data_IF_085185567247
#
_entry.id   IF_085185567247
#
_cell.length_a   1.000
_cell.length_b   1.000
_cell.length_c   1.000
_cell.angle_alpha   90.00
_cell.angle_beta   90.00
_cell.angle_gamma   90.00
#
_symmetry.space_group_name_H-M   'P 1'
#
loop_
_entity.id
_entity.type
_entity.pdbx_description
1 polymer ?
#
# COMPACT_ATOMS: atom_id res chain seq x y z
N UNK A 1 3.10 -2.75 9.28
CA UNK A 1 2.64 -1.93 9.65
C UNK A 1 3.46 -0.54 8.63
N UNK A 2 4.31 -0.72 7.93
CA UNK A 2 4.54 0.68 7.14
C UNK A 2 3.57 1.34 6.20
N UNK A 3 2.58 0.11 5.88
CA UNK A 3 2.10 0.68 4.78
C UNK A 3 1.02 1.69 5.10
N UNK A 4 0.66 2.00 6.05
CA UNK A 4 -0.82 3.15 6.89
C UNK A 4 -0.03 4.62 7.48
N UNK A 5 1.65 4.72 7.36
CA UNK A 5 1.90 5.91 6.81
C UNK A 5 2.10 6.50 6.11
N UNK A 6 2.50 5.66 4.92
CA UNK A 6 2.94 6.13 3.49
C UNK A 6 1.56 6.33 2.84
N UNK A 7 0.27 5.53 3.28
CA UNK A 7 -0.63 6.08 2.44
C UNK A 7 -1.61 7.19 3.10
N UNK A 8 -0.67 7.90 4.27
CA UNK A 8 -1.24 9.22 4.48
C UNK A 8 -1.47 10.27 3.93
N UNK A 9 -0.15 10.32 3.60
CA UNK A 9 0.87 11.64 2.78
C UNK A 9 0.50 11.70 1.41
N UNK A 10 0.23 10.66 0.71
CA UNK A 10 -0.17 10.90 -0.79
C UNK A 10 -1.14 9.58 -1.45
N UNK A 11 -2.28 10.55 -2.21
CA UNK A 11 -3.14 10.00 -2.82
C UNK A 11 -4.03 9.40 -2.21
N UNK A 12 -5.42 9.05 -3.05
CA UNK A 12 -6.49 8.12 -2.29
C UNK A 12 -6.91 7.15 -2.93
N UNK A 13 -5.93 6.57 -2.83
CA UNK A 13 -5.60 5.10 -3.54
C UNK A 13 -4.73 4.20 -2.51
N UNK A 14 -5.07 3.64 -1.69
CA UNK A 14 -3.88 2.61 -0.80
C UNK A 14 -4.70 1.50 -1.31
N UNK A 15 -3.30 0.44 -1.96
CA UNK A 15 -3.81 -0.89 -1.72
C UNK A 15 -2.36 -2.05 -0.89
N UNK A 16 -3.38 -2.71 -0.10
CA UNK A 16 -2.92 -3.65 0.96
C UNK A 16 -3.43 -5.03 -0.01
N UNK A 17 -1.87 -5.38 0.45
CA UNK A 17 -1.26 -6.86 -0.26
C UNK A 17 -1.70 -8.09 0.00
N UNK A 18 -2.19 -8.00 1.07
CA UNK A 18 -2.51 -9.34 2.19
C UNK A 18 -4.23 -9.70 1.88
N UNK A 19 -4.38 -10.81 1.31
CA UNK A 19 -5.25 -11.39 1.53
C UNK A 19 -6.79 -11.45 2.92
N UNK A 20 -5.89 -11.45 3.84
CA UNK A 20 -6.45 -11.61 5.11
C UNK A 20 -6.48 -10.26 5.44
N UNK A 21 -6.28 -8.89 4.94
CA UNK A 21 -6.01 -7.73 5.69
C UNK A 21 -7.68 -6.99 5.24
N UNK A 22 -8.37 -7.52 4.84
CA UNK A 22 -9.70 -6.61 4.09
C UNK A 22 -10.73 -7.08 4.52
N UNK A 23 -10.62 -7.22 5.59
CA UNK A 23 -11.71 -7.12 6.57
C UNK A 23 -12.69 -6.49 6.51
N UNK A 24 -14.34 -6.66 6.61
CA UNK A 24 -15.09 -5.94 6.43
C UNK A 24 -14.94 -4.55 7.25
N UNK A 25 -14.26 -4.26 8.29
CA UNK A 25 -14.18 -2.69 9.09
C UNK A 25 -12.92 -2.28 8.52
N UNK A 26 -12.10 -2.49 8.10
CA UNK A 26 -10.92 -1.58 7.28
C UNK A 26 -11.39 -0.96 5.88
N UNK A 27 -12.56 -2.23 5.18
CA UNK A 27 -13.47 -1.20 4.37
C UNK A 27 -13.79 0.07 4.77
N UNK A 28 -14.46 -0.30 5.90
CA UNK A 28 -15.44 0.72 6.72
C UNK A 28 -14.73 1.94 7.51
N UNK A 29 -13.89 1.72 7.84
CA UNK A 29 -12.83 2.69 8.34
C UNK A 29 -11.98 3.53 6.90
N UNK A 30 -11.72 3.06 6.07
CA UNK A 30 -11.16 3.77 5.12
C UNK A 30 -12.54 4.41 4.57
N UNK A 31 -13.45 4.39 3.75
CA UNK A 31 -14.34 4.81 3.34
C UNK A 31 -14.89 6.45 4.19
N UNK A 32 -15.08 6.40 5.59
CA UNK A 32 -15.03 7.06 6.48
C UNK A 32 -14.61 8.07 6.76
N UNK A 33 -13.16 7.44 6.31
CA UNK A 33 -12.08 8.43 6.49
C UNK A 33 -12.11 9.40 5.12
N UNK A 34 -12.21 8.88 4.18
CA UNK A 34 -12.63 9.56 2.93
C UNK A 34 -11.72 8.70 1.83
N UNK A 35 -11.22 7.86 2.06
CA UNK A 35 -10.04 7.29 1.38
C UNK A 35 -10.75 5.82 0.64
N UNK A 36 -10.27 5.50 -1.00
CA UNK A 36 -10.59 4.56 -1.07
C UNK A 36 -9.34 3.62 -0.88
N UNK A 37 -9.96 2.58 -0.62
CA UNK A 37 -9.50 0.95 0.07
C UNK A 37 -10.06 0.60 -1.56
N UNK A 38 -9.00 -0.12 -2.36
CA UNK A 38 -8.68 -1.19 -3.44
C UNK A 38 -7.65 -2.17 -3.50
N UNK A 39 -7.98 -3.31 -2.83
CA UNK A 39 -6.91 -4.28 -2.32
C UNK A 39 -7.42 -5.61 -3.45
N UNK A 40 -6.67 -6.19 -4.06
CA UNK A 40 -6.93 -7.42 -4.73
C UNK A 40 -7.56 -8.24 -4.42
N UNK A 41 -8.48 -8.42 -5.09
CA UNK A 41 -9.51 -9.59 -4.74
C UNK A 41 -8.95 -11.21 -5.71
N UNK A 42 -8.37 -12.01 -4.90
CA UNK A 42 -7.68 -13.62 -5.09
C UNK A 42 -8.88 -14.31 -5.30
N UNK A 43 -9.86 -14.00 -5.00
CA UNK A 43 -11.25 -15.10 -5.27
C UNK A 43 -12.52 -14.22 -5.50
N UNK A 44 -12.84 -14.04 -6.23
CA UNK A 44 -14.03 -13.39 -6.90
C UNK A 44 -15.30 -14.48 -6.61
N UNK A 45 -15.08 -15.56 -7.05
CA UNK A 45 -16.40 -16.69 -6.75
C UNK A 45 -16.73 -16.94 -5.34
N UNK A 46 -15.93 -16.48 -4.44
CA UNK A 46 -16.15 -16.61 -2.67
C UNK A 46 -16.60 -15.30 -2.50
N UNK A 47 -16.79 -14.21 -2.82
CA UNK A 47 -17.17 -12.51 -2.92
C UNK A 47 -18.46 -12.71 -2.28
N UNK A 48 -19.01 -11.81 -1.45
CA UNK A 48 -20.39 -11.84 -1.10
C UNK A 48 -20.71 -10.31 -1.64
N UNK A 49 -21.91 -10.33 -1.45
CA UNK A 49 -22.58 -9.35 -2.00
C UNK A 49 -24.20 -8.46 -1.13
N UNK A 50 -23.58 -7.14 -0.94
CA UNK A 50 -24.53 -6.70 0.23
C UNK A 50 -25.79 -6.06 -0.53
N UNK A 51 -26.82 -5.80 -0.16
CA UNK A 51 -27.63 -4.96 -0.76
C UNK A 51 -28.26 -3.88 0.57
N UNK A 52 -28.20 -3.15 0.56
CA UNK A 52 -29.37 -1.92 1.45
C UNK A 52 -30.73 -2.01 1.52
N UNK A 53 -31.18 -2.27 0.36
CA UNK A 53 -32.48 -2.39 0.29
C UNK A 53 -32.89 -3.92 -0.25
N UNK A 54 -33.75 -4.64 0.39
CA UNK A 54 -34.30 -6.08 0.05
C UNK A 54 -35.24 -5.48 -0.95
N UNK A 55 -35.87 -5.14 -1.28
CA UNK A 55 -37.06 -5.17 -1.67
C UNK A 55 -36.97 -4.52 -3.42
N UNK A 56 -35.60 -3.58 -3.39
CA UNK A 56 -35.42 -2.94 -4.62
C UNK A 56 -34.77 -4.06 -5.87
N UNK A 57 -35.70 -4.17 -6.85
CA UNK A 57 -34.92 -4.93 -7.48
C UNK A 57 -33.29 -4.44 -8.59
N UNK A 58 -32.28 -5.02 -8.39
CA UNK A 58 -31.01 -5.33 -9.29
C UNK A 58 -31.71 -6.59 -10.44
N UNK A 59 -32.27 -6.69 -11.10
CA UNK A 59 -32.24 -7.81 -12.42
C UNK A 59 -31.42 -8.96 -11.76
N UNK A 60 -30.40 -9.00 -12.92
CA UNK A 60 -29.43 -10.01 -13.08
C UNK A 60 -28.35 -10.58 -11.31
N UNK A 61 -28.33 -9.05 -10.90
CA UNK A 61 -27.53 -8.93 -9.39
C UNK A 61 -28.40 -9.41 -8.11
N UNK A 62 -29.35 -9.78 -8.94
CA UNK A 62 -30.22 -10.27 -7.42
C UNK A 62 -30.10 -11.78 -6.86
N UNK A 63 -29.61 -12.51 -7.83
CA UNK A 63 -29.29 -13.71 -7.37
C UNK A 63 -27.84 -13.71 -6.85
N UNK A 64 -27.04 -13.25 -6.82
CA UNK A 64 -25.56 -12.60 -6.43
C UNK A 64 -25.45 -11.88 -5.01
N UNK A 65 -26.49 -11.10 -4.76
CA UNK A 65 -26.42 -9.82 -3.41
C UNK A 65 -27.52 -10.16 -2.99
N UNK A 66 -27.21 -11.42 -2.00
CA UNK A 66 -28.26 -12.18 -1.17
C UNK A 66 -28.17 -11.60 0.31
N UNK A 67 -27.07 -11.29 0.58
CA UNK A 67 -26.98 -10.80 1.71
C UNK A 67 -27.23 -9.17 1.97
N UNK A 68 -27.68 -8.75 3.11
CA UNK A 68 -28.81 -7.22 3.59
C UNK A 68 -27.80 -7.11 4.48
N UNK A 69 -27.21 -5.37 4.17
CA UNK A 69 -26.58 -4.25 5.17
C UNK A 69 -27.69 -4.45 6.54
N UNK A 70 -27.10 -4.48 7.95
CA UNK A 70 -27.76 -4.13 8.80
C UNK A 70 -27.94 -2.83 9.03
N UNK A 71 -28.53 -1.89 8.82
CA UNK A 71 -28.93 -0.21 8.92
C UNK A 71 -29.17 -0.56 10.72
N UNK A 72 -30.22 -1.32 11.30
CA UNK A 72 -30.28 -1.77 12.60
C UNK A 72 -29.05 -1.45 13.87
N UNK A 73 -28.09 -2.33 12.94
CA UNK A 73 -26.89 -1.99 13.58
C UNK A 73 -25.81 -0.64 13.70
N UNK A 74 -25.92 0.78 12.00
CA UNK A 74 -25.22 1.61 12.28
C UNK A 74 -25.96 2.62 13.03
N UNK A 75 -27.34 2.61 13.01
CA UNK A 75 -28.10 3.85 13.48
C UNK A 75 -27.81 4.33 14.66
N UNK A 76 -27.87 3.31 15.81
CA UNK A 76 -27.24 3.68 17.54
C UNK A 76 -26.23 4.20 17.84
N UNK A 77 -24.91 3.61 16.61
CA UNK A 77 -23.45 3.54 16.90
C UNK A 77 -23.32 4.65 16.02
N UNK A 78 -24.10 5.37 15.15
CA UNK A 78 -23.51 6.73 14.37
C UNK A 78 -22.65 7.72 14.64
N UNK A 79 -23.34 8.25 16.03
CA UNK A 79 -22.25 9.27 16.62
C UNK A 79 -21.05 8.99 17.37
N UNK A 80 -21.12 8.10 17.62
CA UNK A 80 -19.42 6.74 18.29
C UNK A 80 -18.88 6.70 16.74
N UNK A 81 -19.19 6.33 15.52
CA UNK A 81 -18.55 6.43 14.54
C UNK A 81 -17.65 7.71 13.97
N UNK A 82 -18.37 8.63 14.25
CA UNK A 82 -18.47 10.26 13.59
C UNK A 82 -17.24 10.63 14.74
N UNK A 83 -17.27 10.24 15.90
CA UNK A 83 -16.06 10.83 17.20
C UNK A 83 -14.90 9.75 16.99
N UNK A 84 -15.13 8.80 16.69
CA UNK A 84 -14.31 8.12 16.29
C UNK A 84 -13.10 8.63 15.28
N UNK A 85 -14.06 8.60 13.85
CA UNK A 85 -13.46 8.97 12.95
C UNK A 85 -12.72 10.53 12.73
N UNK A 86 -13.26 11.13 13.37
CA UNK A 86 -12.95 12.71 13.95
C UNK A 86 -11.55 12.81 14.55
N UNK A 87 -11.69 11.43 15.72
CA UNK A 87 -10.33 11.91 16.17
C UNK A 87 -9.46 11.31 15.83
N UNK A 88 -9.46 10.27 14.62
CA UNK A 88 -8.74 9.41 13.85
C UNK A 88 -8.33 10.57 12.77
N UNK A 89 -8.67 11.02 12.09
CA UNK A 89 -8.34 12.40 11.46
C UNK A 89 -7.64 13.41 11.76
N UNK A 90 -7.67 13.85 13.04
CA UNK A 90 -7.36 14.72 13.71
C UNK A 90 -6.22 14.61 14.28
N UNK A 91 -5.80 13.17 14.28
CA UNK A 91 -4.47 12.60 14.66
C UNK A 91 -4.34 12.56 16.50
N UNK A 92 -5.37 12.78 16.92
CA UNK A 92 -5.52 12.28 18.67
C UNK A 92 -5.61 11.14 18.90
N UNK A 93 -5.93 10.32 18.41
CA UNK A 93 -5.28 8.59 18.72
C UNK A 93 -4.78 8.09 17.41
N UNK A 94 -3.49 7.43 17.48
CA UNK A 94 -3.69 6.41 17.05
C UNK A 94 -3.86 5.26 16.43
N UNK A 95 -3.93 4.88 14.69
CA UNK A 95 -4.84 4.16 14.36
C UNK A 95 -4.65 2.76 14.97
N UNK A 96 -3.22 2.02 15.49
CA UNK A 96 -3.40 0.81 15.65
C UNK A 96 -4.22 1.13 17.72
N UNK A 97 -4.76 2.06 18.14
CA UNK A 97 -5.37 1.83 19.90
C UNK A 97 -6.85 1.58 19.26
N UNK A 98 -7.06 2.31 17.78
CA UNK A 98 -8.66 1.93 17.43
C UNK A 98 -8.97 0.70 17.14
N UNK A 99 -7.92 -0.28 16.86
CA UNK A 99 -7.93 -1.60 16.34
C UNK A 99 -8.46 -2.58 17.35
N UNK A 100 -7.23 -1.97 18.31
CA UNK A 100 -7.78 -2.94 20.05
C UNK A 100 -9.19 -2.29 20.56
N UNK A 101 -9.58 -1.29 20.36
CA UNK A 101 -10.70 -0.78 20.86
C UNK A 101 -12.27 -1.08 20.04
N UNK A 102 -12.48 -1.51 18.99
CA UNK A 102 -12.84 -2.00 18.39
C UNK A 102 -12.90 -3.74 18.93
N UNK A 103 -11.98 -4.46 18.86
CA UNK A 103 -12.39 -5.97 20.04
C UNK A 103 -11.98 -6.08 21.07
N UNK A 104 -13.17 -6.09 21.89
CA UNK A 104 -12.81 -6.41 23.40
C UNK A 104 -12.75 -8.13 23.37
N UNK A 105 -12.20 -8.94 24.25
CA UNK A 105 -11.98 -10.24 24.60
C UNK A 105 -11.83 -11.09 23.27
N UNK A 106 -11.29 -10.10 21.68
CA UNK A 106 -11.36 -11.23 20.64
C UNK A 106 -12.88 -10.84 20.32
N UNK A 107 -14.10 -10.61 20.59
CA UNK A 107 -15.02 -9.87 20.12
C UNK A 107 -15.07 -8.43 19.20
N UNK A 108 -15.67 -8.47 18.12
CA UNK A 108 -16.38 -7.23 17.80
C UNK A 108 -17.32 -6.57 18.66
N UNK A 109 -17.00 -5.37 19.04
CA UNK A 109 -17.73 -4.33 20.07
C UNK A 109 -19.02 -4.05 18.99
N UNK A 110 -20.03 -3.32 19.60
CA UNK A 110 -21.13 -2.92 18.69
C UNK A 110 -20.93 -1.62 17.26
N UNK A 111 -19.48 -0.91 18.24
CA UNK A 111 -19.47 0.25 17.33
C UNK A 111 -18.27 -0.37 15.88
N UNK A 112 -17.69 -1.57 16.51
CA UNK A 112 -17.38 -2.36 15.13
C UNK A 112 -17.79 -2.73 14.14
N UNK A 113 -19.24 -3.57 14.63
CA UNK A 113 -20.22 -3.76 13.78
C UNK A 113 -21.01 -2.74 13.14
N UNK A 114 -20.89 -2.10 13.56
CA UNK A 114 -21.69 -0.39 12.57
C UNK A 114 -20.64 -0.33 11.58
N UNK A 115 -19.38 -0.06 11.94
CA UNK A 115 -18.35 0.15 10.98
C UNK A 115 -18.12 -0.74 10.29
N UNK A 116 -18.45 -2.26 10.48
CA UNK A 116 -18.06 -3.43 9.42
C UNK A 116 -19.53 -3.36 8.36
N UNK A 117 -20.56 -2.75 8.88
CA UNK A 117 -22.12 -2.80 7.90
C UNK A 117 -21.85 -2.23 7.29
N UNK A 118 -20.98 -0.64 7.07
CA UNK A 118 -20.61 0.47 6.46
C UNK A 118 -19.91 -0.23 5.36
N UNK A 119 -18.45 -1.01 5.63
CA UNK A 119 -17.88 -1.72 4.96
C UNK A 119 -18.15 -2.64 4.34
N UNK A 120 -19.04 -3.19 4.49
CA UNK A 120 -19.65 -4.03 3.00
C UNK A 120 -20.40 -3.65 2.23
N UNK A 121 -20.46 -2.33 2.45
CA UNK A 121 -21.65 -1.41 0.99
C UNK A 121 -20.29 -1.34 0.59
N UNK A 122 -18.97 -0.60 0.88
CA UNK A 122 -17.72 -0.07 0.14
C UNK A 122 -17.26 -1.40 -0.47
N UNK A 123 -17.43 -2.33 0.17
CA UNK A 123 -16.82 -3.96 -0.52
C UNK A 123 -17.55 -4.05 -1.35
N UNK A 124 -18.88 -4.21 -1.73
CA UNK A 124 -19.47 -4.58 -2.61
C UNK A 124 -19.32 -4.00 -4.25
N UNK A 125 -19.37 -2.38 -3.59
CA UNK A 125 -19.20 -1.82 -4.90
C UNK A 125 -17.25 -1.42 -5.10
N UNK A 126 -16.49 -1.66 -4.33
CA UNK A 126 -15.53 -2.29 -4.77
C UNK A 126 -15.12 -3.66 -5.79
N UNK A 127 -16.07 -4.40 -5.00
CA UNK A 127 -16.04 -5.97 -5.79
C UNK A 127 -16.39 -5.81 -7.41
N UNK A 128 -17.73 -4.83 -7.52
CA UNK A 128 -18.30 -4.25 -8.66
C UNK A 128 -17.38 -4.07 -9.53
N UNK A 129 -16.67 -2.98 -9.01
CA UNK A 129 -15.94 -1.98 -9.65
C UNK A 129 -15.09 -3.01 -10.18
N UNK A 130 -14.11 -3.80 -9.34
CA UNK A 130 -13.38 -4.94 -9.50
C UNK A 130 -13.60 -5.84 -10.58
N UNK A 131 -14.63 -6.30 -10.60
CA UNK A 131 -15.29 -7.27 -11.85
C UNK A 131 -15.13 -6.57 -13.31
N UNK A 132 -16.08 -5.38 -13.05
CA UNK A 132 -16.22 -4.51 -14.77
C UNK A 132 -15.18 -3.71 -14.87
N UNK A 133 -14.21 -3.21 -14.83
CA UNK A 133 -13.59 -2.63 -15.20
C UNK A 133 -11.63 -3.23 -14.95
N UNK A 134 -11.30 -3.76 -16.03
CA UNK A 134 -9.40 -4.58 -16.34
C UNK A 134 -8.69 -3.16 -16.12
N UNK A 135 -8.89 -1.77 -16.77
CA UNK A 135 -7.84 -0.95 -16.61
C UNK A 135 -7.55 -0.89 -14.39
N UNK A 136 -8.39 -1.06 -13.75
CA UNK A 136 -8.58 -0.84 -12.25
C UNK A 136 -7.89 -1.83 -12.52
N UNK A 137 -8.20 -3.47 -12.29
CA UNK A 137 -7.17 -4.44 -11.78
C UNK A 137 -6.24 -4.41 -12.21
N UNK A 138 -5.87 -4.17 -13.42
CA UNK A 138 -4.62 -3.75 -14.15
C UNK A 138 -3.82 -2.73 -13.38
N UNK A 139 -4.23 -1.69 -12.67
CA UNK A 139 -3.49 -0.73 -11.67
C UNK A 139 -3.51 -1.35 -10.45
N UNK A 140 -4.40 -1.72 -9.89
CA UNK A 140 -4.31 -2.55 -8.42
C UNK A 140 -2.90 -3.37 -8.54
N UNK A 141 -2.54 -4.25 -9.79
CA UNK A 141 -2.01 -5.07 -10.17
C UNK A 141 -0.71 -4.59 -9.68
N UNK A 142 -0.41 -3.02 -10.48
CA UNK A 142 0.96 -2.93 -10.89
C UNK A 142 1.01 -2.22 -9.50
N UNK A 143 0.10 -1.56 -8.30
CA UNK A 143 0.63 -1.14 -7.41
C UNK A 143 1.16 -2.14 -6.64
N UNK A 144 0.17 -3.64 -6.38
CA UNK A 144 1.00 -4.14 -5.42
C UNK A 144 2.63 -4.71 -6.10
N UNK A 145 2.79 -5.16 -6.94
CA UNK A 145 4.34 -5.28 -7.75
C UNK A 145 5.17 -4.35 -7.18
N UNK A 146 4.88 -3.01 -7.18
CA UNK A 146 5.62 -1.96 -6.25
C UNK A 146 5.68 -2.03 -5.27
N UNK A 147 4.51 -2.59 -4.56
CA UNK A 147 5.24 -2.92 -2.52
C UNK A 147 5.63 -3.94 -2.49
N UNK A 148 5.68 -5.15 -3.45
CA UNK A 148 6.67 -6.56 -3.52
C UNK A 148 7.60 -6.30 -3.85
N UNK A 149 8.49 -5.41 -4.54
CA UNK A 149 9.50 -4.97 -5.03
C UNK A 149 10.16 -3.95 -4.06
N UNK A 150 9.58 -3.49 -3.59
CA UNK A 150 10.03 -2.72 -2.21
C UNK A 150 10.75 -3.64 -1.38
N UNK A 151 9.30 -4.74 -1.10
CA UNK A 151 9.98 -5.84 0.12
C UNK A 151 10.82 -6.83 -0.30
N UNK A 152 11.56 -6.91 -1.37
CA UNK A 152 12.05 -7.96 -1.78
C UNK A 152 13.58 -6.80 -1.75
N UNK A 153 13.94 -5.72 -2.18
CA UNK A 153 14.78 -4.75 -1.73
C UNK A 153 15.05 -4.91 -0.42
N UNK A 154 14.36 -4.66 0.45
CA UNK A 154 14.27 -4.51 2.07
C UNK A 154 15.27 -5.91 2.56
N UNK A 155 14.28 -7.07 2.00
CA UNK A 155 14.80 -8.24 2.43
C UNK A 155 16.47 -8.46 1.70
N UNK A 156 17.02 -8.09 0.79
CA UNK A 156 18.14 -8.00 0.50
C UNK A 156 18.90 -7.01 1.63
N UNK A 157 18.61 -6.08 1.35
CA UNK A 157 19.49 -4.79 2.44
C UNK A 157 19.49 -5.66 3.94
N UNK A 158 18.02 -6.03 4.06
CA UNK A 158 18.37 -7.23 5.28
C UNK A 158 18.57 -8.32 5.58
N UNK A 159 20.20 -8.75 4.67
CA UNK A 159 20.19 -9.81 4.14
C UNK A 159 20.39 -11.15 5.28
N UNK A 160 20.62 -10.71 6.61
CA UNK A 160 20.61 -11.71 8.05
C UNK A 160 19.34 -12.35 7.66
N UNK A 161 19.23 -13.82 8.24
CA UNK A 161 18.52 -14.30 8.74
C UNK A 161 16.88 -14.47 7.87
N UNK A 162 17.27 -13.93 5.76
CA UNK A 162 15.89 -14.34 5.18
C UNK A 162 15.47 -12.55 5.38
N UNK A 163 15.90 -11.76 5.75
CA UNK A 163 15.02 -10.49 6.35
C UNK A 163 14.44 -10.08 7.10
N UNK A 164 14.16 -11.15 8.49
CA UNK A 164 13.77 -11.52 9.50
C UNK A 164 14.35 -9.97 10.34
N UNK A 165 13.53 -9.31 11.37
CA UNK A 165 13.90 -8.75 12.64
C UNK A 165 13.86 -9.86 13.74
N UNK A 166 15.28 -10.08 14.14
CA UNK A 166 15.30 -10.71 15.76
C UNK A 166 15.71 -9.86 16.53
N UNK A 167 15.15 -8.66 16.64
CA UNK A 167 15.76 -7.42 17.83
C UNK A 167 14.59 -8.48 19.02
N UNK A 168 14.88 -8.27 20.44
CA UNK A 168 13.97 -8.81 21.26
C UNK A 168 13.38 -8.40 22.12
N UNK A 169 13.55 -6.56 21.75
CA UNK A 169 12.58 -5.79 22.66
C UNK A 169 12.00 -4.82 20.96
N UNK A 170 10.78 -4.31 21.98
CA UNK A 170 10.34 -3.87 20.14
C UNK A 170 10.43 -2.29 19.80
N UNK A 171 11.04 -1.64 21.05
CA UNK A 171 11.95 -0.16 21.11
C UNK A 171 12.98 -1.16 19.45
N UNK A 172 14.10 -1.53 19.70
CA UNK A 172 14.95 -2.15 18.24
C UNK A 172 14.50 -2.35 17.37
N UNK A 173 13.56 -3.16 17.23
CA UNK A 173 12.41 -3.28 16.39
C UNK A 173 11.76 -2.33 15.52
N UNK A 174 11.74 -1.27 16.10
CA UNK A 174 10.62 -0.23 15.75
C UNK A 174 12.08 0.65 14.89
N UNK A 175 13.54 1.08 15.60
CA UNK A 175 14.68 1.51 15.47
C UNK A 175 15.21 0.55 13.91
N UNK A 176 15.53 -0.35 13.72
CA UNK A 176 15.72 -1.00 12.75
C UNK A 176 14.72 -0.96 11.31
N UNK A 177 13.36 -1.16 11.86
CA UNK A 177 12.57 -0.84 10.83
C UNK A 177 12.65 0.87 9.89
N UNK A 178 12.78 1.28 11.02
CA UNK A 178 12.62 2.91 10.30
C UNK A 178 14.33 3.46 9.92
N UNK A 179 15.39 2.63 10.66
CA UNK A 179 16.55 2.29 9.32
C UNK A 179 17.06 1.62 8.36
N UNK A 180 15.76 0.52 7.96
CA UNK A 180 15.93 -0.15 7.12
C UNK A 180 15.29 0.28 5.90
N UNK A 181 13.92 1.35 6.41
CA UNK A 181 13.01 2.21 5.86
C UNK A 181 14.02 3.32 5.05
N UNK A 182 14.74 4.01 5.46
CA UNK A 182 15.41 4.88 5.16
C UNK A 182 16.55 4.19 4.44
N UNK A 183 17.11 3.33 4.42
CA UNK A 183 18.15 2.93 3.10
C UNK A 183 17.98 2.33 2.20
N UNK A 184 16.43 1.92 1.57
CA UNK A 184 15.73 1.21 0.94
C UNK A 184 15.25 2.76 0.35
N UNK A 185 14.68 3.91 1.23
CA UNK A 185 14.19 5.16 -0.08
C UNK A 185 15.48 5.42 -0.62
N UNK A 186 17.31 5.51 -0.15
CA UNK A 186 18.15 6.29 -0.18
C UNK A 186 18.57 5.19 -1.72
N UNK A 187 17.93 4.06 -1.53
CA UNK A 187 18.28 3.21 -2.83
C UNK A 187 17.49 3.72 -4.02
N UNK A 188 16.24 3.76 -3.57
CA UNK A 188 15.31 3.82 -4.86
C UNK A 188 15.52 5.03 -5.09
N UNK A 189 15.39 6.61 -4.56
CA UNK A 189 16.14 7.92 -5.08
C UNK A 189 16.78 7.61 -5.64
N UNK A 190 18.50 7.52 -5.09
CA UNK A 190 19.64 7.25 -6.51
C UNK A 190 19.14 5.91 -7.35
N UNK A 191 18.35 5.19 -7.89
CA UNK A 191 18.15 4.15 -8.50
C UNK A 191 17.22 5.49 -9.62
N UNK A 192 16.35 6.05 -9.35
CA UNK A 192 15.42 6.77 -9.73
C UNK A 192 16.26 7.90 -10.77
N UNK A 193 16.95 8.51 -9.89
CA UNK A 193 17.82 9.59 -10.24
C UNK A 193 18.95 9.17 -11.36
N UNK A 194 19.55 8.39 -11.52
CA UNK A 194 20.29 7.57 -11.97
C UNK A 194 19.61 7.34 -13.78
N UNK A 195 18.52 6.06 -13.34
CA UNK A 195 17.77 5.89 -14.45
C UNK A 195 17.06 7.05 -15.16
N UNK A 196 16.60 7.85 -14.48
CA UNK A 196 16.49 9.34 -15.49
C UNK A 196 17.43 10.30 -16.17
N UNK A 197 18.69 9.92 -16.20
CA UNK A 197 19.68 10.20 -16.32
C UNK A 197 20.32 9.70 -17.69
N UNK A 198 20.08 7.99 -17.45
CA UNK A 198 20.31 7.50 -18.45
C UNK A 198 19.31 7.82 -19.27
N UNK A 199 18.23 7.91 -19.28
CA UNK A 199 16.90 8.08 -20.14
C UNK A 199 17.32 8.88 -20.94
N UNK A 200 17.99 10.24 -20.27
CA UNK A 200 18.23 11.99 -21.43
C UNK A 200 19.48 11.33 -21.89
N UNK A 201 20.45 10.59 -21.28
CA UNK A 201 21.63 10.27 -21.96
C UNK A 201 21.33 9.33 -23.51
N UNK A 202 20.62 8.34 -23.39
CA UNK A 202 19.78 7.69 -24.23
C UNK A 202 18.95 8.72 -25.11
N UNK A 203 18.50 9.18 -25.10
CA UNK A 203 17.39 10.27 -26.00
C UNK A 203 18.51 11.30 -26.62
N UNK A 204 19.97 12.20 -26.07
CA UNK A 204 20.78 12.56 -26.87
C UNK A 204 21.58 11.82 -27.68
N UNK A 205 21.84 10.99 -26.96
CA UNK A 205 22.58 9.44 -28.51
C UNK A 205 21.49 9.23 -29.41
N UNK A 206 20.05 9.48 -29.50
CA UNK A 206 19.53 9.07 -30.68
C UNK A 206 18.95 7.76 -30.67
N UNK A 207 18.81 7.40 -29.06
CA UNK A 207 18.20 6.16 -29.06
C UNK A 207 16.31 6.13 -28.61
N UNK A 208 15.37 5.76 -29.57
CA UNK A 208 14.08 5.66 -29.15
C UNK A 208 13.74 5.43 -27.73
N UNK A 209 13.57 6.40 -26.97
CA UNK A 209 13.18 5.67 -26.03
C UNK A 209 11.38 6.03 -26.00
N UNK A 210 10.57 4.79 -25.78
CA UNK A 210 9.07 4.90 -25.74
C UNK A 210 8.61 4.51 -24.82
N UNK A 211 7.53 5.88 -24.36
CA UNK A 211 6.50 5.97 -23.16
C UNK A 211 6.36 4.68 -22.30
N UNK A 212 5.78 3.76 -23.02
CA UNK A 212 5.76 2.27 -22.24
C UNK A 212 6.64 1.81 -21.78
N UNK A 213 8.00 1.83 -22.18
CA UNK A 213 9.12 0.94 -21.65
C UNK A 213 9.64 1.75 -20.64
N UNK A 214 9.78 3.48 -20.18
CA UNK A 214 9.62 4.26 -19.32
C UNK A 214 8.76 3.83 -18.41
N UNK A 215 7.69 3.81 -18.39
CA UNK A 215 6.63 3.31 -17.72
C UNK A 215 6.60 1.98 -16.89
N UNK A 216 7.57 1.33 -17.50
CA UNK A 216 8.08 -0.34 -16.99
C UNK A 216 9.46 -0.33 -15.94
N UNK A 217 10.16 0.85 -15.78
CA UNK A 217 11.42 1.27 -15.66
C UNK A 217 10.99 0.36 -13.53
N UNK A 218 11.62 -0.10 -13.01
CA UNK A 218 11.59 -0.20 -11.86
C UNK A 218 12.94 0.11 -10.89
N UNK A 219 12.40 1.37 -10.00
CA UNK A 219 13.40 1.25 -8.69
C UNK A 219 14.11 0.65 -7.94
N UNK A 220 13.56 -0.59 -8.58
CA UNK A 220 14.08 -1.73 -6.81
C UNK A 220 15.14 -2.60 -7.70
N UNK A 221 15.68 -2.33 -8.55
CA UNK A 221 16.48 -3.24 -9.37
C UNK A 221 17.92 -2.65 -7.65
N UNK A 222 18.69 -4.16 -7.79
CA UNK A 222 20.03 -4.31 -6.65
C UNK A 222 21.02 -5.00 -6.94
N UNK A 223 20.89 -5.54 -8.34
CA UNK A 223 21.97 -6.46 -8.97
C UNK A 223 23.60 -5.65 -8.55
N UNK A 224 23.39 -4.54 -8.79
CA UNK A 224 23.91 -3.64 -9.19
C UNK A 224 24.81 -2.70 -7.81
N UNK A 225 24.08 -3.32 -6.39
CA UNK A 225 24.77 -2.50 -5.37
C UNK A 225 25.36 -4.31 -4.50
N UNK A 226 26.17 -4.38 -4.05
CA UNK A 226 27.13 -5.23 -3.13
C UNK A 226 26.67 -5.01 -1.59
N UNK A 227 25.94 -5.37 -1.00
CA UNK A 227 25.52 -5.25 -0.06
C UNK A 227 26.92 -5.79 1.10
N UNK A 228 27.48 -6.51 0.51
CA UNK A 228 28.35 -7.31 1.69
C UNK A 228 29.73 -6.95 1.31
N UNK A 229 29.41 -5.80 0.66
CA UNK A 229 31.26 -5.11 0.10
C UNK A 229 31.64 -4.03 0.91
N UNK A 230 32.43 -3.52 1.00
CA UNK A 230 33.11 -2.18 1.58
C UNK A 230 33.01 -1.06 0.81
N UNK A 231 32.75 0.27 1.80
CA UNK A 231 32.18 1.14 1.26
C UNK A 231 33.23 2.03 1.60
N UNK A 232 33.20 3.04 0.58
CA UNK A 232 34.22 3.49 0.94
C UNK A 232 33.52 5.12 1.00
N UNK A 233 33.70 6.16 1.85
CA UNK A 233 32.93 7.71 1.74
C UNK A 233 33.83 8.67 1.42
N UNK A 234 34.42 8.03 0.51
CA UNK A 234 35.42 9.40 0.07
C UNK A 234 35.02 9.97 -0.99
N UNK A 235 34.06 10.81 -0.87
CA UNK A 235 32.99 11.47 -1.78
C UNK A 235 33.90 12.32 -2.76
N UNK A 236 33.92 12.04 -4.15
CA UNK A 236 33.98 13.18 -5.09
C UNK A 236 33.60 14.86 -5.12
N UNK A 237 34.35 15.84 -5.00
CA UNK A 237 33.95 17.29 -5.42
C UNK A 237 32.83 17.64 -6.15
N UNK A 238 32.51 16.78 -7.14
CA UNK A 238 31.47 16.94 -7.96
C UNK A 238 30.39 16.56 -6.98
N UNK A 239 30.18 15.15 -6.55
CA UNK A 239 29.11 14.56 -5.90
C UNK A 239 28.61 16.24 -4.41
N UNK A 240 29.87 16.28 -3.73
CA UNK A 240 29.77 17.15 -3.12
C UNK A 240 28.90 18.85 -3.55
N UNK A 241 28.82 18.99 -4.42
CA UNK A 241 28.29 20.22 -5.33
C UNK A 241 26.87 19.65 -5.79
N UNK A 242 26.41 18.14 -5.52
CA UNK A 242 25.48 17.92 -6.04
C UNK A 242 25.06 17.41 -7.55
N UNK A 243 26.10 17.36 -8.05
CA UNK A 243 26.23 16.48 -9.42
C UNK A 243 25.83 15.21 -9.28
N UNK A 244 26.10 14.31 -10.29
CA UNK A 244 25.22 13.01 -10.32
C UNK A 244 26.61 12.39 -10.53
N UNK A 245 27.59 11.06 -10.04
CA UNK A 245 28.81 10.99 -10.74
C UNK A 245 28.13 10.57 -12.46
N UNK A 246 29.53 10.88 -13.35
CA UNK A 246 29.50 10.50 -14.39
C UNK A 246 28.71 9.03 -14.67
N UNK A 247 28.35 8.81 -15.84
CA UNK A 247 27.55 7.70 -16.27
C UNK A 247 28.70 6.83 -16.89
N UNK A 248 28.79 5.50 -17.22
CA UNK A 248 29.71 5.02 -17.89
C UNK A 248 29.63 4.50 -19.31
N UNK A 249 30.12 5.25 -20.41
CA UNK A 249 29.63 5.14 -21.77
C UNK A 249 29.45 3.59 -21.92
N UNK A 250 29.06 3.51 -22.84
CA UNK A 250 28.70 1.88 -22.99
C UNK A 250 29.92 1.25 -23.93
N UNK A 251 30.78 0.89 -23.43
CA UNK A 251 32.42 0.38 -23.81
C UNK A 251 33.09 0.73 -22.82
N UNK A 252 33.05 1.10 -21.67
CA UNK A 252 34.01 0.87 -20.79
C UNK A 252 33.79 -0.54 -19.92
N UNK A 253 32.65 -1.60 -20.32
CA UNK A 253 32.61 -2.58 -19.11
C UNK A 253 33.32 -3.63 -19.50
#
# INVERSE_FOLDING_TARGET
MFCWRSCWNSRPNCSLTDPGAYSDVVFGLFRLLGYRFSPRLADIGGTRFWRIDAQADYGKLNALARQRVRLDRITPHWDDVLRLIGSLKLGRVPAMGIMRTLQIDERPTGLAQAIAEIGRIDKTIHALHYINDEARRRSTLAQLNLGEGRHSLARNVFHGKRGQLHQRYREGQEDQLSALGLVVNMIVLWNTLYMNAVLDQLRQEGYRVRPIDEARLSPFGHEHINFLGRYSFAVPEAVTRGELRPLRTVGDA
#
